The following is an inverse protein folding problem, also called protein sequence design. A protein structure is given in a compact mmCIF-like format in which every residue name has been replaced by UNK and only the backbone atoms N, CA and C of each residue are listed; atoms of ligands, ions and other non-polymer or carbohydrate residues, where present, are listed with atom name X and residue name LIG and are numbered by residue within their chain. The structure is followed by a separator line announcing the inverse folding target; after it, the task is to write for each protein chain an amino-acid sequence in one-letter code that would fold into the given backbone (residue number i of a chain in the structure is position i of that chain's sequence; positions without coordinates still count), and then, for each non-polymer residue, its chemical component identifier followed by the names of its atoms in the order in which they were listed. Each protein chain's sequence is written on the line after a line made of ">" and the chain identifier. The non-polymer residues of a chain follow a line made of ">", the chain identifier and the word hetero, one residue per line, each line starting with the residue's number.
data_IF_310685685891
#
_entry.id   IF_310685685891
#
_cell.length_a   1.000
_cell.length_b   1.000
_cell.length_c   1.000
_cell.angle_alpha   90.00
_cell.angle_beta   90.00
_cell.angle_gamma   90.00
#
_symmetry.space_group_name_H-M   'P 1'
#
loop_
_entity.id
_entity.type
_entity.pdbx_description
1 polymer ?
#
# COMPACT_ATOMS: atom_id res chain seq x y z
N UNK A 1 -7.03 -9.70 5.57
CA UNK A 1 -7.57 -9.13 6.74
C UNK A 1 -7.39 -9.35 7.97
N UNK A 2 -7.46 -8.76 8.67
CA UNK A 2 -7.63 -9.23 10.45
C UNK A 2 -8.66 -8.16 11.01
N UNK A 3 -8.83 -6.81 10.85
CA UNK A 3 -9.68 -6.50 11.55
C UNK A 3 -10.49 -5.16 10.88
N UNK A 4 -11.88 -5.40 10.77
CA UNK A 4 -12.61 -4.14 9.72
C UNK A 4 -12.85 -4.64 8.43
N UNK A 5 -13.18 -4.06 7.52
CA UNK A 5 -13.80 -4.40 5.98
C UNK A 5 -12.52 -4.43 5.19
N UNK A 6 -12.67 -4.88 3.89
CA UNK A 6 -11.98 -5.05 3.29
C UNK A 6 -10.95 -3.94 2.35
N UNK A 7 -9.75 -3.97 2.76
CA UNK A 7 -8.59 -2.95 2.16
C UNK A 7 -7.82 -3.25 1.16
N UNK A 8 -7.97 -3.31 -0.24
CA UNK A 8 -7.05 -3.60 -1.30
C UNK A 8 -6.08 -2.62 -1.03
N UNK A 9 -5.15 -2.97 -2.05
CA UNK A 9 -3.41 -2.35 -2.06
C UNK A 9 -3.97 -1.06 -2.92
N UNK A 10 -5.07 -0.96 -3.55
CA UNK A 10 -4.91 0.16 -4.53
C UNK A 10 -6.12 1.38 -3.99
N UNK A 11 -7.06 1.25 -3.02
CA UNK A 11 -7.70 1.50 -1.95
C UNK A 11 -6.48 2.65 -0.88
N UNK A 12 -5.39 1.70 -0.58
CA UNK A 12 -4.06 2.30 0.05
C UNK A 12 -2.90 2.99 -0.37
N UNK A 13 -3.31 3.03 -1.65
CA UNK A 13 -2.71 3.57 -2.90
C UNK A 13 -3.34 5.16 -2.94
N UNK A 14 -4.53 5.01 -3.36
CA UNK A 14 -5.42 6.41 -3.48
C UNK A 14 -5.80 7.02 -2.45
N UNK A 15 -5.37 6.88 -1.08
CA UNK A 15 -5.48 7.78 0.42
C UNK A 15 -4.79 9.05 -0.18
N UNK A 16 -5.73 9.79 0.38
CA UNK A 16 -4.78 11.53 0.61
C UNK A 16 -4.57 11.57 2.03
N UNK A 17 -3.82 12.31 1.89
CA UNK A 17 -3.54 12.44 3.78
C UNK A 17 -4.22 13.94 4.06
N UNK A 18 -4.77 14.62 2.94
CA UNK A 18 -5.38 16.18 3.11
C UNK A 18 -6.24 16.05 2.31
N UNK A 19 -7.64 15.50 3.25
CA UNK A 19 -8.83 15.50 3.20
C UNK A 19 -9.21 16.75 2.28
N UNK A 20 -10.07 16.70 1.10
CA UNK A 20 -10.83 17.58 0.15
C UNK A 20 -11.52 18.85 0.75
N UNK A 21 -12.15 18.09 1.60
CA UNK A 21 -12.85 18.97 2.57
C UNK A 21 -12.14 20.00 3.73
N UNK A 22 -10.96 19.73 4.07
CA UNK A 22 -10.03 20.52 4.91
C UNK A 22 -10.10 21.83 4.12
N UNK A 23 -9.72 23.00 5.36
CA UNK A 23 -9.51 24.29 5.12
C UNK A 23 -7.95 24.68 4.36
N UNK A 24 -8.03 25.22 3.99
CA UNK A 24 -6.47 25.49 3.02
C UNK A 24 -5.59 25.80 3.78
N UNK A 25 -6.04 26.95 5.34
CA UNK A 25 -5.93 27.60 6.02
C UNK A 25 -5.34 26.34 7.20
N UNK A 26 -5.83 24.94 7.34
CA UNK A 26 -5.65 23.93 8.40
C UNK A 26 -4.47 23.30 8.03
N UNK A 27 -4.03 23.11 6.35
CA UNK A 27 -3.00 21.78 5.82
C UNK A 27 -2.10 22.07 6.51
N UNK A 28 -1.19 23.28 7.52
CA UNK A 28 0.10 23.35 7.53
C UNK A 28 0.19 22.78 8.87
N UNK A 29 -0.83 22.47 9.18
CA UNK A 29 -0.83 21.79 10.71
C UNK A 29 -0.60 19.98 10.63
N UNK A 30 -0.63 19.59 8.68
CA UNK A 30 -0.46 18.06 8.77
C UNK A 30 0.80 18.01 8.77
N UNK A 31 1.40 17.01 9.90
CA UNK A 31 2.30 16.59 9.61
C UNK A 31 2.64 15.56 8.99
N UNK A 32 1.84 14.57 8.28
CA UNK A 32 1.64 13.19 7.47
C UNK A 32 0.45 12.32 7.82
N UNK A 33 0.91 11.31 7.67
CA UNK A 33 0.15 10.58 8.01
C UNK A 33 1.12 9.10 8.69
N UNK A 34 0.56 8.08 8.52
CA UNK A 34 0.44 6.83 9.72
C UNK A 34 0.16 5.17 8.87
N UNK A 35 0.77 4.34 8.70
CA UNK A 35 -0.16 2.77 8.59
C UNK A 35 0.59 2.30 10.10
N UNK A 36 -0.63 1.97 10.78
CA UNK A 36 -0.55 1.03 12.22
C UNK A 36 -0.99 -0.34 11.75
N UNK A 37 -0.06 -1.47 12.25
CA UNK A 37 -0.85 -2.59 12.44
C UNK A 37 -0.83 -3.41 13.77
N UNK A 38 -2.32 -3.84 13.88
CA UNK A 38 -3.00 -4.24 15.08
C UNK A 38 -2.46 -5.41 15.24
N UNK A 39 -2.05 -5.92 16.11
CA UNK A 39 -1.42 -7.58 16.43
C UNK A 39 -2.10 -8.52 17.36
N UNK A 40 -3.91 -7.91 17.57
CA UNK A 40 -4.85 -8.65 18.08
C UNK A 40 -4.73 -10.13 17.66
N UNK A 41 -4.89 -10.54 16.02
CA UNK A 41 -4.40 -11.86 15.35
C UNK A 41 -3.50 -12.09 15.07
N UNK A 42 -2.12 -11.47 15.31
CA UNK A 42 -0.95 -11.50 14.22
C UNK A 42 -0.26 -12.37 15.30
N UNK A 43 -0.07 -13.99 15.39
CA UNK A 43 0.83 -14.79 16.17
C UNK A 43 2.33 -14.65 16.16
N UNK A 44 2.52 -14.40 14.86
CA UNK A 44 3.86 -14.50 14.41
C UNK A 44 4.61 -13.69 13.51
N UNK A 45 5.66 -13.19 13.04
CA UNK A 45 6.82 -12.15 12.50
C UNK A 45 6.04 -12.75 11.07
N UNK A 46 6.03 -13.67 10.39
CA UNK A 46 5.48 -13.97 9.01
C UNK A 46 4.34 -13.98 8.58
N UNK A 47 3.36 -13.64 9.88
CA UNK A 47 1.91 -13.16 9.59
C UNK A 47 2.13 -11.64 9.88
N UNK A 48 2.63 -10.76 10.88
CA UNK A 48 3.33 -9.68 10.34
C UNK A 48 3.65 -9.25 8.88
N UNK A 49 4.65 -9.64 8.53
CA UNK A 49 5.30 -9.31 7.50
C UNK A 49 4.01 -9.67 6.44
N UNK A 50 3.72 -10.38 6.31
CA UNK A 50 2.00 -11.11 5.37
C UNK A 50 1.02 -9.69 5.02
N UNK A 51 0.98 -8.89 6.39
CA UNK A 51 0.02 -8.13 6.93
C UNK A 51 0.99 -6.74 6.26
N UNK A 52 2.27 -6.37 6.81
CA UNK A 52 2.43 -5.18 6.04
C UNK A 52 2.96 -4.82 4.72
N UNK A 53 3.53 -5.99 3.92
CA UNK A 53 4.04 -5.85 2.73
C UNK A 53 2.82 -6.60 1.70
N UNK A 54 2.30 -5.77 0.71
CA UNK A 54 3.33 -5.05 0.10
C UNK A 54 2.64 -3.08 0.48
N UNK A 55 1.60 -3.27 0.77
CA UNK A 55 0.80 -2.09 1.43
C UNK A 55 1.44 -1.05 2.13
N UNK A 56 2.75 -1.24 2.91
CA UNK A 56 3.67 -0.35 3.34
C UNK A 56 4.26 0.38 2.40
N UNK A 57 4.18 -0.08 1.27
CA UNK A 57 5.42 0.47 0.24
C UNK A 57 3.94 1.42 -0.63
N UNK A 58 2.74 0.83 -0.58
CA UNK A 58 1.68 1.94 -1.39
C UNK A 58 1.92 3.30 -0.04
N UNK A 59 1.90 3.31 1.13
CA UNK A 59 1.92 4.49 2.19
C UNK A 59 3.08 5.07 1.91
N UNK A 60 4.36 4.24 1.91
CA UNK A 60 5.38 5.31 1.66
C UNK A 60 5.48 6.08 0.29
N UNK A 61 4.90 5.50 -0.34
CA UNK A 61 5.10 6.34 -1.87
C UNK A 61 3.61 7.85 -1.68
N UNK A 62 2.79 7.16 -1.19
CA UNK A 62 1.78 7.81 -0.86
C UNK A 62 2.06 9.40 0.19
N UNK A 63 3.14 9.32 1.20
CA UNK A 63 3.30 10.18 2.14
C UNK A 63 4.99 10.65 1.65
N UNK A 64 5.92 10.04 0.38
CA UNK A 64 6.94 10.67 0.56
C UNK A 64 7.07 11.21 -1.37
N UNK A 65 6.17 10.85 -2.12
CA UNK A 65 5.96 11.17 -4.05
C UNK A 65 5.07 12.84 -3.33
N UNK A 66 5.05 13.76 -4.68
CA UNK A 66 4.59 14.68 -5.03
C UNK A 66 3.06 13.95 -5.76
N UNK A 67 2.04 14.46 -5.31
CA UNK A 67 0.84 13.79 -6.20
C UNK A 67 0.45 13.51 -7.80
N UNK A 68 1.50 15.36 -8.10
CA UNK A 68 1.46 15.12 -9.45
C UNK A 68 2.09 13.84 -10.00
N UNK A 69 2.97 13.08 -9.68
CA UNK A 69 4.12 11.75 -10.25
C UNK A 69 3.63 10.61 -9.73
N UNK A 70 2.37 10.42 -9.30
CA UNK A 70 2.11 8.79 -8.46
C UNK A 70 0.77 8.73 -9.76
N UNK A 71 1.56 7.21 -10.11
CA UNK A 71 0.82 6.65 -11.34
C UNK A 71 0.25 5.17 -10.62
N UNK A 72 -0.70 4.33 -10.83
CA UNK A 72 -0.67 3.06 -10.60
C UNK A 72 -0.11 1.82 -10.76
N UNK A 73 -0.37 2.48 -12.38
CA UNK A 73 0.10 1.43 -13.07
C UNK A 73 1.94 1.14 -13.17
N UNK A 74 2.46 2.37 -12.77
CA UNK A 74 4.06 2.67 -12.44
C UNK A 74 4.27 2.12 -11.15
N UNK A 75 3.14 2.00 -10.43
CA UNK A 75 3.69 1.93 -8.81
C UNK A 75 3.45 0.18 -8.93
N UNK A 76 2.66 -0.21 -9.66
CA UNK A 76 2.36 -1.81 -9.57
C UNK A 76 3.61 -2.54 -10.51
N UNK A 77 4.46 -1.85 -11.19
CA UNK A 77 5.71 -1.91 -12.08
C UNK A 77 6.66 -2.24 -11.12
N UNK A 78 6.69 -0.82 -10.13
CA UNK A 78 7.81 -0.77 -9.20
C UNK A 78 7.72 -2.24 -8.02
N UNK A 79 6.78 -1.95 -7.60
CA UNK A 79 6.14 -2.97 -6.17
C UNK A 79 6.44 -4.71 -7.06
N UNK A 80 6.31 -4.96 -8.18
CA UNK A 80 6.77 -6.13 -8.87
C UNK A 80 8.04 -6.43 -8.56
N UNK A 81 9.01 -5.32 -8.36
CA UNK A 81 10.45 -5.80 -8.99
C UNK A 81 10.58 -5.74 -7.08
N UNK A 82 10.15 -4.73 -5.77
CA UNK A 82 10.46 -5.08 -5.25
C UNK A 82 9.78 -6.70 -4.19
N UNK A 83 8.83 -6.96 -5.15
CA UNK A 83 8.14 -8.61 -4.74
C UNK A 83 9.42 -9.22 -4.78
N UNK A 84 10.59 -9.00 -5.92
CA UNK A 84 11.27 -10.40 -5.85
C UNK A 84 12.48 -9.90 -4.99
N UNK A 85 12.62 -8.97 -4.57
CA UNK A 85 13.46 -8.70 -3.38
C UNK A 85 13.22 -9.33 -2.28
N UNK A 86 11.88 -9.11 -1.64
CA UNK A 86 11.10 -9.84 -0.54
C UNK A 86 11.10 -11.76 -0.67
N UNK A 87 10.86 -12.14 -2.36
CA UNK A 87 11.67 -13.31 -1.61
C UNK A 87 12.72 -13.76 -1.57
N UNK A 88 13.62 -12.99 -2.02
CA UNK A 88 15.02 -13.25 -1.59
C UNK A 88 15.63 -12.70 -0.63
N UNK A 89 14.87 -12.13 0.74
CA UNK A 89 15.29 -11.81 1.76
C UNK A 89 14.33 -12.85 2.40
N UNK A 90 13.40 -13.54 2.08
CA UNK A 90 12.83 -14.91 2.47
C UNK A 90 11.50 -14.07 3.48
N UNK A 91 11.12 -12.76 3.37
CA UNK A 91 10.28 -11.88 3.72
C UNK A 91 8.88 -12.22 3.48
N UNK A 92 7.80 -12.48 4.25
CA UNK A 92 6.19 -12.85 3.54
C UNK A 92 5.20 -11.31 3.23
N UNK A 93 4.55 -11.96 1.96
CA UNK A 93 3.94 -10.85 1.68
C UNK A 93 2.56 -11.20 1.18
N UNK A 94 1.42 -9.99 0.91
CA UNK A 94 0.33 -10.37 0.63
C UNK A 94 0.51 -10.77 -0.76
N UNK A 95 0.02 -11.81 -1.37
CA UNK A 95 0.10 -12.32 -2.99
C UNK A 95 -0.76 -11.42 -3.86
N UNK A 96 -1.86 -10.41 -3.18
CA UNK A 96 -3.11 -9.76 -4.18
C UNK A 96 -2.46 -8.84 -4.79
N UNK A 97 -1.33 -8.87 -5.40
CA UNK A 97 -0.49 -7.59 -5.98
C UNK A 97 0.22 -8.44 -7.21
N UNK A 98 0.34 -9.63 -7.62
CA UNK A 98 0.62 -10.13 -8.58
C UNK A 98 -0.28 -10.06 -9.53
N UNK A 99 0.12 -9.23 -10.35
CA UNK A 99 -0.94 -8.65 -12.10
C UNK A 99 -0.60 -10.09 -12.21
N UNK A 100 -1.65 -10.83 -12.19
CA UNK A 100 -2.38 -12.09 -13.32
C UNK A 100 -2.40 -12.17 -14.16
N UNK A 101 -1.56 -12.40 -15.43
CA UNK A 101 -1.70 -12.71 -16.64
C UNK A 101 -2.86 -11.93 -17.19
N UNK A 102 -4.24 -12.39 -16.50
CA UNK A 102 -5.86 -12.44 -16.75
C UNK A 102 -5.98 -10.82 -16.18
N UNK A 103 -5.95 -10.31 -15.44
CA UNK A 103 -5.64 -8.31 -15.63
C UNK A 103 -5.33 -8.18 -16.91
N UNK A 104 -4.23 -8.05 -17.67
CA UNK A 104 -4.02 -7.63 -19.14
C UNK A 104 -5.44 -8.53 -19.79
N UNK A 105 -5.48 -9.58 -19.75
CA UNK A 105 -6.39 -9.85 -20.74
C UNK A 105 -7.80 -9.22 -20.88
N UNK A 106 -8.29 -8.81 -19.40
CA UNK A 106 -9.82 -8.40 -19.42
C UNK A 106 -9.82 -6.78 -20.13
N UNK A 107 -8.82 -6.33 -20.18
CA UNK A 107 -9.13 -4.91 -21.12
C UNK A 107 -8.84 -5.20 -22.34
N UNK A 108 -8.89 -6.30 -23.08
CA UNK A 108 -8.76 -6.14 -24.24
C UNK A 108 -10.08 -6.97 -25.22
#
# INVERSE_FOLDING_TARGET
>A
MVIGSYTSLQEVYEYEPIPAKMEASKTKFVLGAQSNVWTEYISNEAKAEYMIFPRVFAMSEVLWSPKGVRDWAMFLVRTNNLLGRLETMKIHYGKGVRITEKQAAKEK
#
